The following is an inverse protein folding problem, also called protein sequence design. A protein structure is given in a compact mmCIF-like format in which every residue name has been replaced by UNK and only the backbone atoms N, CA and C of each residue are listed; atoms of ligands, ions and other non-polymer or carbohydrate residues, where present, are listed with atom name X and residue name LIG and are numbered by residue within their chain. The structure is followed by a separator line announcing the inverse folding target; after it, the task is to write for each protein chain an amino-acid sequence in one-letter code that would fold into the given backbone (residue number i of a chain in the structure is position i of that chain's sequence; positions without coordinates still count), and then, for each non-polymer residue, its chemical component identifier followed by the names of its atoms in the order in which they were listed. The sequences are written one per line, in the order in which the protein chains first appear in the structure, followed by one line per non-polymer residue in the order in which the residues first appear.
data_IF_998885421323
#
_entry.id   IF_998885421323
#
_cell.length_a   1.000
_cell.length_b   1.000
_cell.length_c   1.000
_cell.angle_alpha   90.00
_cell.angle_beta   90.00
_cell.angle_gamma   90.00
#
_symmetry.space_group_name_H-M   'P 1'
#
loop_
_entity.id
_entity.type
_entity.pdbx_description
1 polymer ?
#
# COMPACT_ATOMS: atom_id res chain seq x y z
N UNK A 1 25.78 7.88 -4.05
CA UNK A 1 25.63 7.50 -5.72
C UNK A 1 24.58 8.50 -6.58
N UNK A 2 24.90 9.13 -7.65
CA UNK A 2 24.13 10.24 -8.34
C UNK A 2 23.07 9.58 -8.88
N UNK A 3 21.64 10.16 -8.90
CA UNK A 3 20.85 9.72 -9.38
C UNK A 3 20.01 10.93 -10.53
N UNK A 4 20.45 9.97 -11.86
CA UNK A 4 20.04 10.81 -12.96
C UNK A 4 18.81 10.89 -13.21
N UNK A 5 17.85 11.81 -13.65
CA UNK A 5 16.36 12.04 -14.17
C UNK A 5 16.52 12.55 -15.34
N UNK A 6 15.98 12.17 -16.26
CA UNK A 6 15.18 12.36 -17.73
C UNK A 6 14.92 13.35 -17.81
N UNK A 7 15.23 14.81 -18.73
CA UNK A 7 14.58 16.22 -18.89
C UNK A 7 12.84 16.46 -18.72
N UNK A 8 12.65 15.36 -19.72
CA UNK A 8 11.39 15.10 -19.84
C UNK A 8 10.56 15.01 -18.47
N UNK A 9 10.92 14.29 -17.97
CA UNK A 9 10.58 13.69 -16.47
C UNK A 9 10.50 14.61 -15.41
N UNK A 10 11.45 15.14 -15.11
CA UNK A 10 11.11 16.82 -14.54
C UNK A 10 10.88 17.69 -14.78
N UNK A 11 10.40 17.85 -16.55
CA UNK A 11 9.48 19.00 -16.89
C UNK A 11 8.01 18.85 -16.11
N UNK A 12 7.73 17.38 -16.22
CA UNK A 12 6.37 16.69 -16.15
C UNK A 12 6.00 16.91 -14.48
N UNK A 13 7.48 16.51 -13.51
CA UNK A 13 7.32 16.75 -11.94
C UNK A 13 7.13 18.10 -11.51
N UNK A 14 7.66 19.32 -12.47
CA UNK A 14 7.74 20.34 -11.79
C UNK A 14 6.44 21.24 -12.09
N UNK A 15 5.51 20.82 -13.10
CA UNK A 15 3.87 20.69 -13.72
C UNK A 15 3.00 19.92 -12.42
N UNK A 16 3.33 19.40 -12.31
CA UNK A 16 1.96 18.48 -11.35
C UNK A 16 2.63 18.38 -9.93
N UNK A 17 3.43 19.03 -9.41
CA UNK A 17 4.01 18.99 -8.47
C UNK A 17 4.12 20.58 -7.55
N UNK A 18 4.14 20.90 -7.16
CA UNK A 18 4.40 22.42 -6.07
C UNK A 18 5.59 22.01 -5.09
N UNK A 19 6.73 23.19 -5.43
CA UNK A 19 8.05 22.77 -4.10
C UNK A 19 9.09 23.65 -4.70
N UNK A 20 9.99 23.75 -3.49
CA UNK A 20 11.32 24.72 -3.76
C UNK A 20 12.13 23.71 -4.87
N UNK A 21 12.31 22.69 -5.17
CA UNK A 21 13.06 21.91 -5.64
C UNK A 21 12.63 20.37 -5.98
N UNK A 22 13.09 20.26 -7.46
CA UNK A 22 13.00 18.81 -7.94
C UNK A 22 12.55 17.72 -6.81
N UNK A 23 13.78 17.43 -5.61
CA UNK A 23 13.85 16.59 -4.85
C UNK A 23 12.79 16.99 -3.72
N UNK A 24 11.96 17.48 -3.48
CA UNK A 24 10.98 17.96 -2.90
C UNK A 24 9.75 17.45 -3.02
N UNK A 25 9.96 17.98 -4.65
CA UNK A 25 8.53 17.55 -5.46
C UNK A 25 8.11 15.82 -5.83
N UNK A 26 9.39 15.36 -6.06
CA UNK A 26 9.36 13.94 -6.21
C UNK A 26 9.57 13.41 -4.66
N UNK A 27 9.95 13.84 -3.39
CA UNK A 27 9.60 12.91 -2.36
C UNK A 27 7.84 13.44 -2.14
N UNK A 28 7.78 14.28 -1.98
CA UNK A 28 6.09 14.57 -2.40
C UNK A 28 5.22 13.06 -3.34
N UNK A 29 5.59 13.57 -4.58
CA UNK A 29 4.72 12.41 -5.16
C UNK A 29 5.21 10.78 -4.92
N UNK A 30 6.05 10.52 -4.13
CA UNK A 30 6.33 9.13 -3.71
C UNK A 30 5.70 9.14 -2.62
N UNK A 31 5.26 10.09 -1.80
CA UNK A 31 4.97 10.26 -0.60
C UNK A 31 2.80 9.92 -0.74
N UNK A 32 2.85 10.76 -1.93
CA UNK A 32 1.37 10.65 -2.40
C UNK A 32 0.78 9.23 -2.74
N UNK A 33 2.06 8.42 -3.54
CA UNK A 33 1.62 7.44 -4.57
C UNK A 33 1.55 6.63 -3.35
N UNK A 34 2.43 6.48 -2.47
CA UNK A 34 2.06 5.30 -1.15
C UNK A 34 1.19 5.36 -0.41
N UNK A 35 0.67 6.49 -0.49
CA UNK A 35 -0.23 6.95 0.69
C UNK A 35 -1.91 6.34 -0.29
N UNK A 36 -1.84 6.97 -1.44
CA UNK A 36 -2.82 6.18 -2.07
C UNK A 36 -3.18 4.80 -2.21
N UNK A 37 -2.15 4.19 -2.84
CA UNK A 37 -2.05 2.24 -2.32
C UNK A 37 -2.31 2.16 -1.40
N UNK A 38 -1.98 2.86 0.08
CA UNK A 38 -2.02 2.28 1.28
C UNK A 38 -3.34 2.27 1.42
N UNK A 39 -3.82 3.58 0.78
CA UNK A 39 -5.88 3.79 1.18
C UNK A 39 -6.40 2.54 0.16
N UNK A 40 -6.05 2.20 -0.65
CA UNK A 40 -6.44 0.92 -1.55
C UNK A 40 -6.49 -0.40 -0.97
N UNK A 41 -5.42 -0.73 -0.29
CA UNK A 41 -4.93 -1.94 0.55
C UNK A 41 -5.81 -1.78 1.93
N UNK A 42 -6.00 -0.88 2.57
CA UNK A 42 -6.74 -0.47 3.79
C UNK A 42 -8.15 -1.30 3.43
N UNK A 43 -8.71 -0.48 2.59
CA UNK A 43 -10.20 -0.24 1.50
C UNK A 43 -10.28 -1.93 1.85
N UNK A 44 -9.65 -2.50 0.90
CA UNK A 44 -9.63 -4.53 0.71
C UNK A 44 -9.60 -5.10 1.73
N UNK A 45 -8.66 -4.58 2.58
CA UNK A 45 -8.55 -5.21 4.26
C UNK A 45 -10.33 -5.10 5.18
N UNK A 46 -10.68 -3.60 4.74
CA UNK A 46 -12.26 -3.35 5.48
C UNK A 46 -13.22 -3.71 5.30
N UNK A 47 -13.21 -4.17 3.87
CA UNK A 47 -14.08 -5.06 2.82
C UNK A 47 -14.20 -6.34 3.83
N UNK A 48 -12.66 -7.62 3.93
CA UNK A 48 -13.25 -8.41 4.26
C UNK A 48 -13.00 -8.29 5.35
N UNK A 49 -12.83 -7.97 6.76
CA UNK A 49 -13.11 -8.07 7.69
C UNK A 49 -14.86 -7.59 7.99
N UNK A 50 -15.20 -6.69 7.33
CA UNK A 50 -16.21 -6.84 7.03
C UNK A 50 -17.60 -8.03 6.49
N UNK A 51 -17.27 -8.52 5.66
CA UNK A 51 -17.61 -9.43 4.88
C UNK A 51 -17.58 -11.04 5.91
N UNK A 52 -16.31 -11.20 6.79
CA UNK A 52 -15.85 -12.00 7.78
C UNK A 52 -16.31 -11.91 8.96
N UNK A 53 -16.21 -10.73 9.62
CA UNK A 53 -16.76 -9.93 10.78
C UNK A 53 -15.37 -10.21 11.95
N UNK A 54 -14.49 -10.45 11.05
CA UNK A 54 -12.67 -10.71 11.90
C UNK A 54 -11.60 -10.40 10.86
N UNK A 55 -10.81 -10.20 11.81
CA UNK A 55 -8.96 -9.74 10.95
C UNK A 55 -8.60 -10.88 10.78
N UNK A 56 -7.77 -10.78 8.81
CA UNK A 56 -7.04 -11.82 8.71
C UNK A 56 -6.51 -12.95 9.70
N UNK A 57 -5.72 -12.44 10.66
CA UNK A 57 -5.11 -12.84 11.97
C UNK A 57 -6.21 -13.84 12.25
N UNK A 58 -6.85 -13.61 12.96
CA UNK A 58 -8.65 -14.32 13.47
C UNK A 58 -8.83 -15.30 12.25
N UNK A 59 -9.60 -15.50 10.71
CA UNK A 59 -9.40 -15.73 10.00
C UNK A 59 -8.69 -17.15 9.76
N UNK A 60 -6.78 -16.54 10.06
CA UNK A 60 -6.09 -17.86 9.97
C UNK A 60 -5.93 -19.04 11.26
N UNK A 61 -6.07 -18.06 12.19
CA UNK A 61 -6.14 -18.95 13.54
C UNK A 61 -7.73 -19.65 13.65
N UNK A 62 -8.85 -19.53 13.48
CA UNK A 62 -9.62 -20.03 13.35
C UNK A 62 -10.15 -21.10 12.27
N UNK A 63 -8.89 -21.40 11.37
CA UNK A 63 -9.14 -22.47 10.18
C UNK A 63 -10.10 -22.02 9.20
N UNK A 64 -10.63 -20.56 8.86
CA UNK A 64 -12.11 -20.79 8.33
C UNK A 64 -12.13 -21.28 7.03
N UNK A 65 -10.57 -21.45 5.94
CA UNK A 65 -10.91 -21.84 4.88
C UNK A 65 -11.29 -23.39 4.88
N UNK A 66 -11.30 -23.82 5.77
CA UNK A 66 -11.31 -25.05 6.21
C UNK A 66 -13.11 -25.34 6.37
N UNK A 67 -13.18 -24.68 7.15
CA UNK A 67 -14.83 -24.59 7.89
C UNK A 67 -15.48 -23.60 6.72
N UNK A 68 -15.11 -23.60 5.50
CA UNK A 68 -15.89 -22.77 4.38
C UNK A 68 -16.04 -23.66 3.42
N UNK A 69 -14.95 -25.21 3.45
CA UNK A 69 -14.68 -26.40 2.54
C UNK A 69 -14.28 -25.94 1.81
N UNK A 70 -12.84 -24.65 1.76
CA UNK A 70 -11.96 -24.49 0.72
C UNK A 70 -12.45 -24.48 -0.87
N UNK A 71 -13.87 -23.43 -0.80
CA UNK A 71 -14.19 -22.81 -1.57
C UNK A 71 -13.20 -21.78 -2.58
N UNK A 72 -13.24 -22.07 -3.81
CA UNK A 72 -12.55 -20.96 -4.51
C UNK A 72 -12.87 -19.80 -4.24
N UNK A 73 -14.27 -19.30 -3.67
CA UNK A 73 -14.65 -18.25 -3.44
C UNK A 73 -13.65 -17.45 -1.65
N UNK A 74 -13.61 -18.78 -1.17
CA UNK A 74 -12.90 -18.17 0.18
C UNK A 74 -11.60 -18.56 -0.04
N UNK A 75 -10.89 -19.29 -1.13
CA UNK A 75 -9.28 -18.95 -1.25
C UNK A 75 -9.03 -18.19 -1.89
N UNK A 76 -9.53 -17.52 -3.02
CA UNK A 76 -9.59 -15.70 -3.94
C UNK A 76 -9.56 -14.67 -2.93
N UNK A 77 -10.57 -15.07 -1.74
CA UNK A 77 -10.69 -13.77 -0.76
C UNK A 77 -9.44 -13.65 0.42
N UNK A 78 -8.93 -14.96 0.65
CA UNK A 78 -7.88 -15.09 1.25
C UNK A 78 -6.71 -14.70 0.75
N UNK A 79 -6.58 -14.82 -0.53
CA UNK A 79 -5.14 -14.29 -1.12
C UNK A 79 -5.41 -12.77 -1.10
N UNK A 80 -6.45 -12.47 -1.77
CA UNK A 80 -6.41 -11.01 -1.88
C UNK A 80 -6.30 -10.20 -0.69
N UNK A 81 -7.02 -10.61 0.45
CA UNK A 81 -6.73 -10.18 1.92
C UNK A 81 -4.93 -10.32 2.22
N UNK A 82 -4.68 -11.34 2.13
CA UNK A 82 -3.37 -11.47 2.79
C UNK A 82 -2.38 -10.70 2.23
N UNK A 83 -2.63 -10.42 0.69
CA UNK A 83 -1.78 -9.68 -0.14
C UNK A 83 -1.78 -8.07 0.38
N UNK A 84 -3.03 -7.72 0.74
CA UNK A 84 -3.34 -6.21 1.30
C UNK A 84 -3.02 -6.22 2.28
N UNK A 85 -3.04 -7.05 3.49
CA UNK A 85 -2.71 -7.26 4.98
C UNK A 85 -0.94 -6.66 4.64
N UNK A 86 0.28 -7.44 3.79
CA UNK A 86 1.31 -7.57 3.84
C UNK A 86 1.88 -6.05 3.18
N UNK A 87 0.95 -5.58 1.95
CA UNK A 87 1.00 -4.24 1.55
C UNK A 87 0.68 -3.24 2.02
N UNK A 88 -0.14 -3.02 3.35
CA UNK A 88 -0.17 -2.40 4.00
C UNK A 88 0.71 -2.29 5.48
N UNK A 89 1.59 -3.56 5.61
CA UNK A 89 2.95 -3.15 6.37
C UNK A 89 3.93 -2.77 5.81
N UNK A 90 4.19 -2.72 4.47
CA UNK A 90 5.30 -2.70 3.48
C UNK A 90 5.20 -1.60 3.67
N UNK A 91 3.54 -0.72 2.67
CA UNK A 91 3.66 1.08 2.48
C UNK A 91 3.87 1.49 4.07
N UNK A 92 3.40 1.35 5.12
CA UNK A 92 3.72 2.36 6.13
C UNK A 92 5.08 2.04 6.72
N UNK A 93 6.19 1.36 6.38
CA UNK A 93 7.68 1.21 6.52
C UNK A 93 7.97 2.24 5.69
N UNK A 94 7.69 1.99 4.37
CA UNK A 94 7.94 3.29 3.34
C UNK A 94 7.75 4.35 3.48
N UNK A 95 7.00 4.60 4.08
CA UNK A 95 5.84 6.53 4.10
C UNK A 95 7.23 6.45 5.73
N UNK A 96 7.59 5.93 6.59
CA UNK A 96 8.77 5.72 7.70
C UNK A 96 9.87 6.25 7.45
N UNK A 97 10.59 5.62 6.71
CA UNK A 97 11.78 5.47 5.98
C UNK A 97 11.76 7.40 5.22
N UNK A 98 10.66 7.05 4.20
CA UNK A 98 10.32 8.94 3.54
C UNK A 98 10.42 9.72 4.63
N UNK A 99 9.80 9.52 5.55
CA UNK A 99 10.00 10.80 6.61
C UNK A 99 11.01 10.82 7.25
N UNK A 100 11.89 9.70 7.60
CA UNK A 100 13.29 10.07 8.25
C UNK A 100 13.82 10.65 7.42
N UNK A 101 14.26 10.24 5.82
CA UNK A 101 15.14 10.48 5.04
C UNK A 101 14.91 11.69 5.00
N UNK A 102 14.08 12.74 4.84
CA UNK A 102 13.70 14.38 4.86
C UNK A 102 13.71 14.85 6.10
N UNK A 103 14.29 14.02 7.24
CA UNK A 103 14.46 15.40 8.15
C UNK A 103 16.02 15.58 8.67
#
# INVERSE_FOLDING_TARGET
MAVMIAEKIAEIVERIESGPNLQVKLQRLVEKEIRRRLAEYEYINRQFQQKYGMTLAEFEATHMLEKLGYSFEAESDYHDWDQAVDGIAMLRRELRFLSEAGS
#
